data_IF_505658092036
#
_entry.id   IF_505658092036
#
_cell.length_a   1.000
_cell.length_b   1.000
_cell.length_c   1.000
_cell.angle_alpha   90.00
_cell.angle_beta   90.00
_cell.angle_gamma   90.00
#
_symmetry.space_group_name_H-M   'P 1'
#
loop_
_entity.id
_entity.type
_entity.pdbx_description
1 polymer ?
#
# COMPACT_ATOMS: atom_id res chain seq x y z
N UNK A 1 -10.41 16.63 20.53
CA UNK A 1 -11.25 15.56 19.51
C UNK A 1 -12.72 16.25 20.34
N UNK A 2 -13.13 16.46 18.66
CA UNK A 2 -14.98 17.29 19.33
C UNK A 2 -15.52 16.37 20.17
N UNK A 3 -16.48 16.65 20.68
CA UNK A 3 -17.42 16.20 21.67
C UNK A 3 -18.92 16.65 21.47
N UNK A 4 -20.05 15.98 20.44
CA UNK A 4 -19.77 14.74 20.43
C UNK A 4 -18.91 14.46 19.12
N UNK A 5 -18.63 13.26 19.22
CA UNK A 5 -17.89 12.97 17.83
C UNK A 5 -18.40 13.29 16.44
N UNK A 6 -16.93 14.08 15.31
CA UNK A 6 -17.68 14.64 14.30
C UNK A 6 -18.35 13.87 13.56
N UNK A 7 -19.20 13.95 12.68
CA UNK A 7 -20.29 13.57 11.71
C UNK A 7 -19.70 14.06 10.40
N UNK A 8 -19.64 12.80 9.45
CA UNK A 8 -18.91 13.41 8.29
C UNK A 8 -20.11 12.82 7.45
N UNK A 9 -21.04 12.92 7.72
CA UNK A 9 -22.46 12.36 6.78
C UNK A 9 -23.25 13.76 6.15
N UNK A 10 -23.90 13.41 5.18
CA UNK A 10 -24.52 14.40 4.37
C UNK A 10 -25.52 15.82 5.11
N UNK A 11 -25.67 15.43 6.27
CA UNK A 11 -26.19 16.17 7.28
C UNK A 11 -25.47 16.74 8.33
N UNK A 12 -24.02 16.54 8.48
CA UNK A 12 -23.15 17.14 9.41
C UNK A 12 -23.40 18.37 8.96
N UNK A 13 -22.96 19.42 10.07
CA UNK A 13 -23.07 20.91 10.64
C UNK A 13 -21.82 21.37 10.37
N UNK A 14 -22.17 22.31 9.76
CA UNK A 14 -20.79 23.12 8.72
C UNK A 14 -19.06 23.36 9.79
N UNK A 15 -18.57 22.61 8.74
CA UNK A 15 -16.88 22.82 10.10
C UNK A 15 -16.58 24.35 10.11
N UNK A 16 -15.82 24.05 11.09
CA UNK A 16 -14.99 25.28 11.81
C UNK A 16 -14.08 25.14 11.48
N UNK A 17 -13.27 26.68 11.46
CA UNK A 17 -11.80 26.82 11.01
C UNK A 17 -11.68 27.63 12.34
N UNK A 18 -10.38 27.66 12.72
CA UNK A 18 -9.33 26.36 12.93
C UNK A 18 -10.29 25.00 12.99
N UNK A 19 -9.75 24.06 11.98
CA UNK A 19 -10.77 22.44 12.73
C UNK A 19 -10.27 21.92 13.99
N UNK A 20 -11.35 21.93 14.99
CA UNK A 20 -11.45 21.51 16.42
C UNK A 20 -10.13 20.34 16.34
N UNK A 21 -10.37 19.29 15.70
CA UNK A 21 -9.98 18.21 15.59
C UNK A 21 -8.39 18.15 15.33
N UNK A 22 -7.44 19.23 14.35
CA UNK A 22 -6.23 19.36 14.07
C UNK A 22 -5.35 20.09 15.40
N UNK A 23 -4.85 19.47 16.62
CA UNK A 23 -4.09 19.23 17.59
C UNK A 23 -2.72 19.53 17.70
N UNK A 24 -2.27 20.72 17.72
CA UNK A 24 -0.81 20.95 17.58
C UNK A 24 -0.70 20.89 19.26
N UNK A 25 0.30 19.89 19.72
CA UNK A 25 0.63 19.47 20.81
C UNK A 25 2.55 20.37 21.21
N UNK A 26 3.69 20.30 20.10
CA UNK A 26 4.52 21.60 19.62
C UNK A 26 3.90 22.73 19.26
N UNK A 27 4.48 23.64 19.57
CA UNK A 27 4.48 24.90 19.22
C UNK A 27 4.92 24.97 17.54
N UNK A 28 5.61 24.56 17.12
CA UNK A 28 6.91 24.41 15.99
C UNK A 28 5.96 24.01 14.99
N UNK A 29 4.89 23.12 15.38
CA UNK A 29 3.85 22.63 14.39
C UNK A 29 2.87 23.42 13.73
N UNK A 30 2.45 24.61 14.60
CA UNK A 30 1.57 25.54 14.59
C UNK A 30 1.88 26.02 12.93
N UNK A 31 2.89 26.55 12.74
CA UNK A 31 3.53 26.91 11.47
C UNK A 31 3.62 25.93 10.14
N UNK A 32 2.82 25.19 10.20
CA UNK A 32 2.86 24.25 9.63
C UNK A 32 1.33 23.73 9.20
N UNK A 33 0.64 24.17 10.14
CA UNK A 33 -1.13 23.90 10.04
C UNK A 33 -1.60 24.69 9.25
N UNK A 34 -2.37 24.92 7.88
CA UNK A 34 -2.77 25.42 7.42
C UNK A 34 -4.41 25.87 7.79
N UNK A 35 -4.44 26.78 8.88
CA UNK A 35 -5.49 27.41 9.82
C UNK A 35 -7.10 27.02 9.38
N UNK A 36 -6.94 27.42 7.91
CA UNK A 36 -8.70 27.39 7.23
C UNK A 36 -8.95 25.90 6.18
N UNK A 37 -8.32 25.10 6.79
CA UNK A 37 -8.18 23.55 6.28
C UNK A 37 -8.90 22.83 7.24
N UNK A 38 -10.17 21.77 6.84
CA UNK A 38 -10.52 21.31 7.63
C UNK A 38 -10.66 19.92 7.47
N UNK A 39 -10.34 19.11 8.10
CA UNK A 39 -10.41 17.48 7.83
C UNK A 39 -11.41 16.78 7.24
N UNK A 40 -11.42 16.36 5.98
CA UNK A 40 -12.68 16.21 5.02
C UNK A 40 -12.72 13.93 5.24
N UNK A 41 -13.82 13.66 5.20
CA UNK A 41 -14.27 12.60 4.64
C UNK A 41 -14.18 12.25 3.39
N UNK A 42 -13.42 11.80 2.22
CA UNK A 42 -13.61 12.04 0.61
C UNK A 42 -13.96 10.19 0.69
N UNK A 43 -14.08 9.17 0.97
CA UNK A 43 -14.88 8.19 0.71
C UNK A 43 -14.85 7.27 1.70
N UNK A 44 -15.48 6.06 2.27
CA UNK A 44 -16.03 5.42 3.15
C UNK A 44 -16.45 4.13 2.31
N UNK A 45 -16.13 3.71 1.49
CA UNK A 45 -16.73 2.84 0.63
C UNK A 45 -15.48 1.00 0.67
N UNK A 46 -14.67 1.35 1.22
CA UNK A 46 -13.20 0.79 0.95
C UNK A 46 -13.86 -0.51 2.60
N UNK A 47 -12.17 -1.13 2.39
CA UNK A 47 -12.23 -2.73 3.47
C UNK A 47 -11.57 -2.06 4.60
N UNK A 48 -9.70 -2.25 4.20
CA UNK A 48 -9.04 -2.16 4.43
C UNK A 48 -7.87 -1.52 3.73
N UNK A 49 -7.77 -0.21 3.91
CA UNK A 49 -7.26 1.08 3.33
C UNK A 49 -5.99 1.43 3.64
N UNK A 50 -4.84 0.84 2.94
CA UNK A 50 -3.63 1.05 3.30
C UNK A 50 -2.29 1.18 1.85
N UNK A 51 -1.31 2.01 2.13
CA UNK A 51 -0.53 2.29 1.20
C UNK A 51 -0.79 3.45 0.28
N UNK A 52 -1.09 4.48 1.20
CA UNK A 52 -1.50 6.36 0.01
C UNK A 52 -0.41 6.60 -0.96
N UNK A 53 -0.51 6.77 -1.90
CA UNK A 53 0.59 7.11 -3.44
C UNK A 53 0.13 7.88 -3.75
N UNK A 54 0.91 9.10 -4.09
CA UNK A 54 0.27 10.93 -4.74
C UNK A 54 0.86 9.88 -6.21
N UNK A 55 0.57 10.04 -7.40
CA UNK A 55 0.71 10.06 -8.40
C UNK A 55 0.43 10.97 -9.40
N UNK A 56 1.86 11.80 -9.32
CA UNK A 56 1.91 13.13 -9.57
C UNK A 56 1.34 13.91 -11.56
N UNK A 57 1.99 12.72 -12.17
CA UNK A 57 1.24 12.54 -13.82
C UNK A 57 0.20 12.74 -13.67
N UNK A 58 -0.80 11.55 -12.70
CA UNK A 58 -1.99 11.03 -13.02
C UNK A 58 -3.10 12.40 -11.89
N UNK A 59 -2.02 12.89 -11.44
CA UNK A 59 -2.78 13.66 -10.26
C UNK A 59 -3.91 13.07 -9.58
N UNK A 60 -3.81 11.98 -9.13
CA UNK A 60 -4.50 11.07 -8.21
C UNK A 60 -3.96 10.15 -7.12
N UNK A 61 -4.68 10.33 -6.18
CA UNK A 61 -4.08 9.48 -4.45
C UNK A 61 -4.31 7.73 -4.66
N UNK A 62 -3.29 7.00 -5.05
CA UNK A 62 -3.26 5.44 -4.94
C UNK A 62 -3.63 5.20 -3.71
N UNK A 63 -4.55 3.77 -3.70
CA UNK A 63 -5.03 3.26 -2.37
C UNK A 63 -4.49 2.29 -2.53
N UNK A 64 -4.82 1.33 -1.58
CA UNK A 64 -4.46 -0.34 -1.59
C UNK A 64 -5.89 -0.42 -0.79
N UNK A 65 -6.64 -1.70 -0.99
CA UNK A 65 -7.14 -2.52 -0.13
C UNK A 65 -6.86 -3.71 0.02
N UNK A 66 -6.07 -4.07 0.89
CA UNK A 66 -5.34 -5.23 0.87
C UNK A 66 -6.20 -6.32 1.05
N UNK A 67 -7.90 -6.53 2.03
CA UNK A 67 -8.45 -7.28 2.23
C UNK A 67 -9.14 -8.02 1.33
N UNK A 68 -9.62 -6.35 0.37
CA UNK A 68 -11.03 -6.73 -0.64
C UNK A 68 -9.52 -7.14 -2.25
N UNK A 69 -8.37 -6.74 -2.22
CA UNK A 69 -7.41 -7.47 -3.45
C UNK A 69 -7.76 -6.10 -3.82
N UNK A 70 -7.89 -5.00 -4.20
CA UNK A 70 -8.41 -4.10 -4.95
C UNK A 70 -7.04 -3.15 -4.76
N UNK A 71 -6.51 -2.04 -5.73
CA UNK A 71 -6.27 -0.43 -5.79
C UNK A 71 -7.40 0.55 -6.17
N UNK A 72 -7.76 1.46 -5.56
CA UNK A 72 -8.17 2.47 -5.49
C UNK A 72 -7.48 4.09 -6.14
N UNK A 73 -8.38 4.55 -7.11
CA UNK A 73 -7.63 5.81 -7.38
C UNK A 73 -8.67 7.24 -7.01
N UNK A 74 -8.12 8.26 -5.90
CA UNK A 74 -8.92 9.45 -5.56
C UNK A 74 -8.40 10.50 -6.43
N UNK A 75 -9.56 11.23 -7.08
CA UNK A 75 -9.36 12.18 -8.03
C UNK A 75 -9.81 13.20 -7.50
N UNK A 76 -9.06 14.13 -6.73
CA UNK A 76 -9.04 15.18 -6.20
C UNK A 76 -9.77 16.30 -6.62
N UNK A 77 -9.91 16.50 -7.91
CA UNK A 77 -10.54 17.81 -9.04
C UNK A 77 -11.97 17.33 -9.06
N UNK A 78 -12.21 16.26 -8.90
CA UNK A 78 -13.42 15.78 -9.43
C UNK A 78 -14.47 15.04 -7.81
N UNK A 79 -13.37 15.05 -7.02
CA UNK A 79 -13.84 14.85 -5.71
C UNK A 79 -14.50 12.86 -5.61
N UNK A 80 -13.98 12.37 -6.31
CA UNK A 80 -14.46 10.67 -6.79
C UNK A 80 -13.25 10.02 -6.68
N UNK A 81 -13.76 9.06 -6.34
CA UNK A 81 -13.16 7.49 -5.94
C UNK A 81 -13.21 6.87 -7.05
N UNK A 82 -12.78 6.01 -7.63
CA UNK A 82 -12.66 4.70 -8.95
C UNK A 82 -11.64 3.91 -8.96
N UNK A 83 -12.26 2.52 -9.00
CA UNK A 83 -11.19 2.09 -9.01
C UNK A 83 -10.03 1.64 -9.99
N UNK A 84 -8.73 1.15 -9.33
CA UNK A 84 -7.65 1.74 -10.34
C UNK A 84 -7.06 0.10 -11.01
N UNK A 85 -7.11 -0.61 -9.91
CA UNK A 85 -6.83 -2.35 -10.13
C UNK A 85 -7.55 -3.31 -9.70
N UNK A 86 -8.62 -4.50 -10.04
CA UNK A 86 -9.29 -4.62 -9.70
C UNK A 86 -8.80 -5.99 -8.95
N UNK A 87 -7.67 -6.31 -9.57
CA UNK A 87 -6.80 -7.67 -9.02
C UNK A 87 -5.39 -6.91 -8.96
N UNK A 88 -5.33 -7.09 -7.58
CA UNK A 88 -4.08 -6.53 -6.70
C UNK A 88 -3.05 -7.18 -5.79
N UNK A 89 -3.28 -8.36 -5.59
CA UNK A 89 -2.88 -9.48 -4.85
C UNK A 89 -2.41 -9.49 -3.49
N UNK A 90 -3.76 -8.38 -3.32
CA UNK A 90 -3.57 -8.06 -1.64
C UNK A 90 -2.46 -6.88 -1.56
N UNK A 91 -2.43 -6.09 -2.39
CA UNK A 91 -1.55 -5.61 -2.44
C UNK A 91 -1.62 -4.44 -0.80
N UNK A 92 -0.28 -3.83 -0.42
CA UNK A 92 -0.35 -2.70 0.58
C UNK A 92 0.12 -1.43 0.19
N UNK A 93 1.76 -0.99 0.51
CA UNK A 93 2.21 -0.22 0.44
C UNK A 93 2.48 0.05 -1.09
N UNK A 94 2.47 1.08 -1.16
CA UNK A 94 3.10 1.74 -2.76
C UNK A 94 3.92 2.64 -2.81
N UNK A 95 4.84 3.17 -3.52
CA UNK A 95 5.30 4.34 -3.64
C UNK A 95 5.85 4.43 -5.20
N UNK A 96 6.74 5.63 -5.66
CA UNK A 96 6.72 5.89 -6.97
C UNK A 96 7.95 6.45 -7.06
N UNK A 97 9.09 5.85 -8.09
CA UNK A 97 10.26 5.88 -8.33
C UNK A 97 10.25 7.28 -8.69
N UNK A 98 11.49 7.90 -9.32
CA UNK A 98 12.37 8.99 -9.98
C UNK A 98 11.70 8.87 -11.51
N UNK A 99 11.32 7.90 -12.00
CA UNK A 99 10.65 7.59 -13.78
C UNK A 99 9.16 7.88 -13.15
N UNK A 100 8.67 8.09 -12.28
CA UNK A 100 6.74 8.69 -12.16
C UNK A 100 6.25 6.59 -12.33
N UNK A 101 7.22 5.37 -11.86
CA UNK A 101 6.96 4.12 -11.78
C UNK A 101 6.28 4.00 -10.32
N UNK A 102 5.19 3.05 -10.96
CA UNK A 102 4.41 2.53 -9.49
C UNK A 102 5.45 1.32 -8.98
N UNK A 103 5.66 1.35 -7.42
CA UNK A 103 6.07 0.19 -6.61
C UNK A 103 4.70 0.21 -5.84
N UNK A 104 5.06 -1.67 -5.66
CA UNK A 104 3.97 -2.34 -5.05
C UNK A 104 4.16 -3.02 -3.89
N UNK A 105 4.18 -3.33 -3.00
CA UNK A 105 4.64 -4.37 -1.65
C UNK A 105 2.99 -5.41 -2.03
N UNK A 106 2.94 -6.62 -2.37
CA UNK A 106 1.95 -7.86 -2.96
C UNK A 106 2.24 -8.73 -1.57
N UNK A 107 0.73 -9.13 -0.40
CA UNK A 107 0.98 -10.11 0.07
C UNK A 107 0.57 -11.26 -0.72
N UNK A 108 -0.30 -11.17 -0.89
CA UNK A 108 -1.34 -12.36 -1.85
C UNK A 108 0.45 -12.81 -2.67
N UNK A 109 1.04 -12.45 -3.60
CA UNK A 109 2.03 -13.18 -4.19
C UNK A 109 3.62 -12.78 -3.38
N UNK A 110 3.86 -12.22 -2.16
CA UNK A 110 5.09 -12.36 -1.31
C UNK A 110 5.90 -11.66 -2.32
N UNK A 111 5.52 -10.63 -2.56
CA UNK A 111 6.57 -10.12 -3.49
C UNK A 111 6.65 -8.25 -3.40
N UNK A 112 7.78 -7.50 -4.09
CA UNK A 112 7.54 -6.37 -4.37
C UNK A 112 7.76 -6.46 -5.95
N UNK A 113 6.96 -5.75 -6.53
CA UNK A 113 6.60 -5.41 -7.80
C UNK A 113 6.71 -3.90 -7.88
N UNK A 114 7.28 -3.78 -9.63
CA UNK A 114 7.42 -2.38 -10.17
C UNK A 114 6.44 -2.02 -11.37
N UNK A 115 5.36 -1.79 -11.60
CA UNK A 115 4.29 -1.18 -12.74
C UNK A 115 5.88 -0.61 -13.96
N UNK A 116 6.28 -0.59 -15.07
CA UNK A 116 6.51 0.39 -15.72
C UNK A 116 5.66 0.72 -16.91
N UNK A 117 6.12 1.87 -17.42
CA UNK A 117 4.86 2.67 -18.19
C UNK A 117 4.50 2.16 -19.25
N UNK A 118 5.06 1.12 -19.88
CA UNK A 118 4.31 0.11 -20.83
C UNK A 118 3.25 -0.81 -20.48
N UNK A 119 3.08 -1.09 -18.83
CA UNK A 119 2.07 -1.45 -18.22
C UNK A 119 2.18 -2.82 -17.93
N UNK A 120 3.59 -3.04 -17.94
CA UNK A 120 4.23 -4.44 -17.62
C UNK A 120 4.72 -4.45 -16.45
N UNK A 121 4.75 -5.45 -15.66
CA UNK A 121 4.73 -5.98 -14.46
C UNK A 121 6.18 -6.15 -13.89
N UNK A 122 7.31 -5.69 -12.97
CA UNK A 122 8.49 -6.67 -13.14
C UNK A 122 8.60 -6.68 -11.81
N UNK A 123 8.69 -8.02 -11.35
CA UNK A 123 8.89 -8.84 -10.06
C UNK A 123 10.39 -7.98 -9.31
N UNK A 124 10.44 -7.56 -8.53
CA UNK A 124 12.14 -6.56 -7.71
C UNK A 124 12.53 -7.48 -6.78
N UNK A 125 11.54 -7.69 -5.74
CA UNK A 125 12.05 -9.40 -4.84
C UNK A 125 10.70 -10.35 -4.47
N UNK A 126 10.83 -11.48 -4.46
CA UNK A 126 10.08 -12.45 -4.16
C UNK A 126 10.58 -13.48 -3.20
N UNK A 127 12.26 -13.37 -2.90
CA UNK A 127 13.05 -14.11 -2.36
C UNK A 127 13.91 -13.49 -2.08
N UNK A 128 14.71 -14.56 -0.65
CA UNK A 128 16.14 -13.58 0.03
C UNK A 128 16.08 -14.97 0.82
N UNK A 129 17.49 -15.21 -0.10
CA UNK A 129 18.68 -16.87 0.46
C UNK A 129 17.63 -17.81 -0.24
N UNK A 130 17.17 -18.08 -1.22
CA UNK A 130 16.53 -19.04 -1.83
C UNK A 130 14.85 -19.00 -1.16
N UNK A 131 14.55 -18.89 0.50
CA UNK A 131 12.97 -18.43 0.90
C UNK A 131 12.14 -17.31 0.63
N UNK A 132 11.15 -17.59 0.43
CA UNK A 132 10.02 -16.13 -0.21
C UNK A 132 10.34 -15.24 1.22
N UNK A 133 9.63 -14.48 0.31
CA UNK A 133 9.10 -13.00 1.54
C UNK A 133 8.30 -13.27 2.14
N UNK A 134 7.68 -12.77 3.77
CA UNK A 134 6.89 -12.77 4.11
C UNK A 134 5.69 -12.43 3.62
N UNK A 135 5.52 -10.86 4.03
CA UNK A 135 4.29 -10.14 3.06
C UNK A 135 4.85 -9.09 2.78
N UNK A 136 5.98 -8.49 1.93
CA UNK A 136 6.10 -7.06 2.38
C UNK A 136 5.17 -5.87 1.97
N UNK A 137 5.00 -5.12 3.40
CA UNK A 137 4.41 -4.21 3.63
C UNK A 137 4.11 -2.87 3.22
N UNK A 138 5.51 -2.18 3.46
CA UNK A 138 5.32 -0.68 2.98
C UNK A 138 6.59 -0.42 2.39
N UNK A 139 6.55 0.60 1.35
CA UNK A 139 7.68 0.47 0.84
C UNK A 139 8.42 1.90 0.43
N UNK A 140 9.60 2.14 0.06
CA UNK A 140 9.99 3.75 -0.05
C UNK A 140 10.77 3.63 -1.27
N UNK A 141 11.40 4.90 -1.91
CA UNK A 141 12.73 4.78 -2.92
C UNK A 141 13.20 5.87 -2.28
N UNK A 142 14.54 5.17 -2.25
CA UNK A 142 15.62 6.70 -1.72
C UNK A 142 15.62 7.82 -3.36
N UNK A 143 15.50 8.75 -3.06
CA UNK A 143 15.68 9.61 -4.51
C UNK A 143 17.29 10.01 -4.59
N UNK A 144 17.53 9.72 -3.94
CA UNK A 144 19.25 10.34 -4.60
C UNK A 144 20.21 9.00 -5.15
N UNK A 145 20.26 8.20 -4.69
CA UNK A 145 20.70 6.59 -5.12
C UNK A 145 19.49 5.65 -6.18
N UNK A 146 18.70 5.99 -5.81
CA UNK A 146 17.81 5.04 -6.43
C UNK A 146 17.27 3.46 -5.60
N UNK A 147 18.09 3.72 -4.81
CA UNK A 147 17.78 2.39 -4.29
C UNK A 147 16.26 2.30 -2.81
N UNK A 148 16.01 1.11 -2.70
CA UNK A 148 14.28 0.38 -2.27
C UNK A 148 14.84 0.06 -1.39
N UNK A 149 13.81 0.40 -0.47
CA UNK A 149 13.77 0.17 1.74
C UNK A 149 12.27 -0.48 1.15
N UNK A 150 11.65 -1.54 1.86
CA UNK A 150 10.89 -1.99 2.25
C UNK A 150 10.68 -2.99 3.49
N UNK A 151 9.67 -3.07 3.78
CA UNK A 151 9.42 -3.85 5.05
C UNK A 151 8.49 -5.66 4.74
N UNK A 152 9.21 -6.49 5.72
CA UNK A 152 8.65 -7.58 5.11
C UNK A 152 7.72 -8.33 6.66
N UNK A 153 7.47 -7.78 7.17
CA UNK A 153 6.51 -8.53 8.70
C UNK A 153 5.75 -9.68 8.37
N UNK A 154 5.59 -10.55 9.23
CA UNK A 154 4.91 -11.81 9.41
C UNK A 154 3.43 -11.84 8.88
N UNK A 155 2.43 -10.49 9.56
CA UNK A 155 1.06 -10.60 9.80
C UNK A 155 0.50 -10.25 8.86
N UNK A 156 0.53 -9.90 7.45
CA UNK A 156 -0.12 -10.01 6.01
C UNK A 156 -0.17 -11.28 5.37
N UNK A 157 0.16 -12.64 6.69
CA UNK A 157 -0.12 -13.88 6.17
C UNK A 157 -1.68 -14.41 6.58
N UNK A 158 -2.36 -13.45 6.99
CA UNK A 158 -3.73 -14.00 7.27
C UNK A 158 -4.75 -14.47 6.33
N UNK A 159 -5.54 -15.27 6.34
CA UNK A 159 -6.50 -15.47 5.15
C UNK A 159 -7.56 -13.62 4.74
N UNK A 160 -7.03 -13.23 5.34
CA UNK A 160 -8.17 -11.76 5.43
C UNK A 160 -7.01 -11.15 4.39
N UNK A 161 -5.46 -10.70 4.52
CA UNK A 161 -4.89 -10.04 4.12
C UNK A 161 -4.12 -10.71 2.87
N UNK A 162 -3.55 -12.10 2.69
CA UNK A 162 -2.63 -12.75 1.59
C UNK A 162 -2.68 -14.12 1.73
N UNK A 163 -1.59 -14.35 1.33
CA UNK A 163 -1.10 -15.82 1.13
C UNK A 163 -0.95 -16.51 2.85
N UNK A 164 -1.95 -17.40 2.80
CA UNK A 164 -2.12 -17.91 4.15
C UNK A 164 -0.79 -19.28 4.11
N UNK A 165 0.13 -19.16 5.38
CA UNK A 165 1.25 -20.41 4.93
C UNK A 165 0.16 -21.79 4.70
N UNK A 166 1.38 -22.72 4.50
CA UNK A 166 0.95 -23.89 4.03
C UNK A 166 0.48 -24.66 5.56
N UNK A 167 -0.35 -25.74 5.10
CA UNK A 167 -1.06 -26.18 6.80
C UNK A 167 -0.35 -26.61 7.33
N UNK A 168 -0.02 -26.20 8.31
CA UNK A 168 0.40 -26.90 9.37
C UNK A 168 1.57 -25.66 10.17
N UNK A 169 1.70 -24.58 9.42
CA UNK A 169 2.47 -23.71 9.25
C UNK A 169 1.85 -22.56 10.88
N UNK A 170 2.50 -21.44 10.87
CA UNK A 170 2.36 -20.27 11.88
C UNK A 170 1.38 -20.19 12.07
N UNK A 171 1.07 -19.84 10.34
CA UNK A 171 -0.46 -18.56 10.17
C UNK A 171 -1.50 -19.62 9.68
N UNK A 172 -1.52 -21.13 9.92
CA UNK A 172 -2.09 -21.63 8.83
C UNK A 172 -2.38 -23.26 9.63
N UNK A 173 -2.18 -23.61 11.04
CA UNK A 173 -2.31 -24.99 11.81
C UNK A 173 -3.16 -25.79 11.50
N UNK A 174 -4.49 -25.01 11.00
CA UNK A 174 -5.68 -25.71 11.00
C UNK A 174 -5.69 -26.50 9.35
N UNK A 175 -4.88 -25.49 8.26
CA UNK A 175 -4.92 -25.84 7.16
C UNK A 175 -6.26 -25.52 6.15
N UNK A 176 -6.48 -24.47 6.62
CA UNK A 176 -7.79 -23.33 5.97
C UNK A 176 -7.46 -22.58 4.94
N UNK A 177 -8.03 -22.45 3.86
CA UNK A 177 -8.47 -21.93 2.63
C UNK A 177 -9.16 -21.22 2.63
N UNK A 178 -9.33 -19.85 1.92
CA UNK A 178 -10.05 -18.90 1.91
C UNK A 178 -10.71 -19.68 -0.14
N UNK A 179 -11.44 -19.94 0.16
CA UNK A 179 -12.58 -20.13 -1.52
C UNK A 179 -13.14 -19.53 -1.83
N UNK A 180 -12.80 -18.71 -2.53
CA UNK A 180 -12.96 -17.43 -3.47
C UNK A 180 -12.65 -17.70 -4.68
N UNK A 181 -13.82 -17.73 -5.52
CA UNK A 181 -13.59 -18.09 -7.02
C UNK A 181 -12.34 -16.88 -7.97
N UNK A 182 -11.46 -16.52 -8.37
CA UNK A 182 -10.62 -16.00 -9.13
C UNK A 182 -9.90 -15.18 -8.86
N UNK A 183 -9.25 -15.77 -6.90
CA UNK A 183 -8.01 -15.46 -6.57
C UNK A 183 -7.17 -16.51 -6.36
N UNK A 184 -7.19 -17.14 -6.23
CA UNK A 184 -6.60 -18.80 -5.87
C UNK A 184 -5.90 -19.10 -6.63
N UNK A 185 -6.07 -19.15 -7.90
CA UNK A 185 -4.78 -19.89 -9.01
C UNK A 185 -3.68 -19.31 -8.66
N UNK A 186 -3.53 -18.33 -8.39
CA UNK A 186 -2.37 -17.55 -8.40
C UNK A 186 -1.39 -17.09 -7.24
N UNK A 187 -2.13 -17.84 -5.85
CA UNK A 187 -1.58 -17.47 -4.60
C UNK A 187 -0.67 -18.70 -4.19
N UNK A 188 -0.85 -19.43 -4.69
CA UNK A 188 -0.47 -20.94 -4.17
C UNK A 188 0.42 -21.29 -4.39
N UNK A 189 1.36 -20.32 -5.37
CA UNK A 189 3.35 -20.58 -5.51
C UNK A 189 4.12 -19.65 -4.28
N UNK A 190 3.61 -19.23 -3.42
CA UNK A 190 4.52 -18.79 -2.82
C UNK A 190 4.80 -19.87 -1.80
N UNK A 191 6.30 -19.58 -1.73
CA UNK A 191 7.11 -20.78 -1.06
C UNK A 191 6.58 -21.01 0.45
N UNK A 192 6.39 -22.02 0.84
CA UNK A 192 6.50 -22.33 2.02
C UNK A 192 7.38 -21.73 3.28
N UNK A 193 8.58 -21.59 2.93
CA UNK A 193 10.24 -21.54 3.54
C UNK A 193 9.69 -19.76 3.59
N UNK A 194 10.35 -19.42 5.13
CA UNK A 194 10.00 -17.73 5.13
C UNK A 194 11.43 -17.63 5.65
N UNK A 195 12.00 -16.48 5.38
CA UNK A 195 13.06 -15.62 5.93
C UNK A 195 13.03 -14.90 6.98
N UNK A 196 13.65 -14.70 8.26
CA UNK A 196 13.70 -14.51 9.57
C UNK A 196 13.46 -13.10 9.90
N UNK A 197 14.04 -12.00 8.77
CA UNK A 197 14.49 -10.31 8.50
C UNK A 197 13.16 -10.08 8.45
N UNK A 198 13.25 -8.80 8.58
CA UNK A 198 11.68 -7.82 8.11
C UNK A 198 12.06 -6.78 7.35
N UNK A 199 12.57 -6.28 6.98
CA UNK A 199 13.49 -5.36 6.63
C UNK A 199 14.69 -5.53 5.43
N UNK A 200 14.24 -5.17 4.43
CA UNK A 200 15.60 -5.17 2.93
C UNK A 200 15.85 -3.91 2.16
N UNK A 201 16.77 -3.81 1.86
CA UNK A 201 17.83 -2.94 0.64
C UNK A 201 17.96 -3.85 -0.42
N UNK A 202 16.77 -3.34 -1.52
CA UNK A 202 17.79 -3.53 -3.01
C UNK A 202 18.29 -2.45 -3.70
N UNK A 203 19.14 -2.76 -4.44
CA UNK A 203 20.19 -1.59 -4.15
C UNK A 203 19.27 -0.93 -5.57
N UNK A 204 19.83 -0.18 -6.08
CA UNK A 204 20.14 0.67 -7.46
C UNK A 204 20.75 -0.35 -8.91
N UNK A 205 19.83 -0.53 -10.14
CA UNK A 205 20.87 -1.11 -10.78
C UNK A 205 21.24 0.07 -12.05
N UNK A 206 22.36 0.46 -12.25
CA UNK A 206 23.06 1.40 -12.74
C UNK A 206 22.12 1.53 -13.73
N UNK A 207 21.41 3.04 -14.14
CA UNK A 207 21.41 3.23 -15.28
C UNK A 207 22.58 3.51 -16.45
N UNK A 208 23.07 2.25 -17.08
CA UNK A 208 24.16 2.53 -17.84
C UNK A 208 23.22 3.89 -19.21
N UNK A 209 23.76 5.06 -18.99
CA UNK A 209 22.94 6.03 -19.63
C UNK A 209 24.22 5.38 -21.29
N UNK A 210 23.63 4.51 -22.15
CA UNK A 210 24.32 4.97 -23.15
C UNK A 210 24.31 6.08 -24.17
N UNK A 211 25.54 6.80 -23.98
CA UNK A 211 25.82 8.36 -24.54
C UNK A 211 24.87 8.36 -25.86
N UNK A 212 24.48 9.36 -26.40
CA UNK A 212 24.26 9.87 -27.29
C UNK A 212 25.20 11.46 -27.51
#
# INVERSE_FOLDING_TARGET
MTQPVRDFGPHAPPAFVPDPDILTLDPSFSDLVFKNGNIERVWSGGGWLEGPAWISEGRFLLLSDTVRSAQYRFLPEENLMTTYRKESFNSNGNTVDAQGRILTCEHGLRRVIRWEQDGTCTVLADKFEGQGLNSPNDIIVNPVDGSILFTDPAYGDCLAEGHPDAPGGRANREGKLRWNIGTEATTQFGSAKRQADHTFRIEAVPIFRTGR
#
